data_IF_839577589719
#
_entry.id   IF_839577589719
#
_cell.length_a   1.000
_cell.length_b   1.000
_cell.length_c   1.000
_cell.angle_alpha   90.00
_cell.angle_beta   90.00
_cell.angle_gamma   90.00
#
_symmetry.space_group_name_H-M   'P 1'
#
loop_
_entity.id
_entity.type
_entity.pdbx_description
1 polymer ?
#
# COMPACT_ATOMS: atom_id res chain seq x y z
N UNK A 1 48.22 84.36 -0.98
CA UNK A 1 48.27 83.11 -0.64
C UNK A 1 47.92 83.07 0.04
N UNK A 2 46.78 81.02 -0.17
CA UNK A 2 45.06 81.31 0.09
C UNK A 2 44.97 80.84 1.18
N UNK A 3 43.97 80.40 1.93
CA UNK A 3 43.29 80.77 3.04
C UNK A 3 42.78 79.43 3.49
N UNK A 4 43.57 79.43 4.95
CA UNK A 4 42.86 78.82 6.16
C UNK A 4 42.80 76.59 6.10
N UNK A 5 43.25 76.32 7.31
CA UNK A 5 42.98 75.80 8.47
C UNK A 5 41.36 74.99 8.52
N UNK A 6 41.39 73.73 9.32
CA UNK A 6 42.28 73.38 10.63
C UNK A 6 41.36 72.02 11.00
N UNK A 7 42.56 71.04 11.80
CA UNK A 7 42.23 69.99 12.27
C UNK A 7 40.81 69.72 13.27
N UNK A 8 40.69 68.36 13.90
CA UNK A 8 40.87 67.50 13.96
C UNK A 8 39.72 66.40 14.41
N UNK A 9 40.45 64.85 13.94
CA UNK A 9 39.29 63.51 14.58
C UNK A 9 39.90 62.96 15.40
N UNK A 10 39.28 62.19 16.53
CA UNK A 10 39.36 61.32 17.02
C UNK A 10 38.20 59.79 16.53
N UNK A 11 38.90 58.51 17.39
CA UNK A 11 38.60 57.26 17.02
C UNK A 11 37.15 56.66 17.67
N UNK A 12 36.93 55.33 16.94
CA UNK A 12 35.26 54.59 17.08
C UNK A 12 35.55 53.31 17.73
N UNK A 13 34.52 52.75 18.52
CA UNK A 13 35.00 51.69 19.41
C UNK A 13 34.14 50.45 18.84
N UNK A 14 34.19 48.87 19.63
CA UNK A 14 33.24 47.90 19.47
C UNK A 14 32.54 47.43 18.62
N UNK A 15 32.01 46.26 17.72
CA UNK A 15 30.84 45.97 17.49
C UNK A 15 30.02 44.80 18.17
N UNK A 16 28.54 45.09 18.49
CA UNK A 16 27.76 44.58 18.96
C UNK A 16 27.41 43.27 18.52
N UNK A 17 26.64 41.88 18.80
CA UNK A 17 26.28 40.45 18.60
C UNK A 17 24.80 41.03 18.41
N UNK A 18 24.16 40.75 17.56
CA UNK A 18 22.36 40.64 16.86
C UNK A 18 21.98 39.34 16.76
N UNK A 19 21.14 39.11 18.13
CA UNK A 19 19.98 38.05 17.75
C UNK A 19 19.33 38.47 16.34
N UNK A 20 19.19 37.37 15.95
CA UNK A 20 18.04 37.59 14.94
C UNK A 20 16.64 36.97 15.32
N UNK A 21 16.14 37.55 15.32
CA UNK A 21 14.55 37.44 15.90
C UNK A 21 13.68 36.95 14.67
N UNK A 22 12.96 35.37 15.45
CA UNK A 22 12.01 35.12 14.07
C UNK A 22 10.92 35.68 14.17
N UNK A 23 10.56 36.71 12.98
CA UNK A 23 9.56 37.06 12.51
C UNK A 23 8.40 36.35 12.23
N UNK A 24 7.65 36.04 12.79
CA UNK A 24 6.41 35.35 12.51
C UNK A 24 5.63 36.53 11.65
N UNK A 25 5.97 36.43 10.06
CA UNK A 25 5.19 36.91 9.64
C UNK A 25 3.04 36.63 9.70
N UNK A 26 2.53 37.40 10.01
CA UNK A 26 0.95 37.15 10.38
C UNK A 26 0.59 35.63 8.75
N UNK A 27 0.48 34.38 9.18
CA UNK A 27 -0.39 34.39 7.65
C UNK A 27 -1.56 34.57 7.38
N UNK A 28 -1.57 34.64 6.22
CA UNK A 28 -3.10 35.23 5.58
C UNK A 28 -3.90 34.53 5.66
N UNK A 29 -5.30 34.22 6.44
CA UNK A 29 -6.36 33.57 6.79
C UNK A 29 -6.48 32.46 5.72
N UNK A 30 -6.76 31.60 6.00
CA UNK A 30 -6.89 30.12 4.81
C UNK A 30 -8.44 30.71 4.05
N UNK A 31 -9.22 30.69 5.19
CA UNK A 31 -10.65 31.38 4.43
C UNK A 31 -11.28 32.37 4.96
N UNK A 32 -11.58 33.58 4.25
CA UNK A 32 -11.51 34.96 4.80
C UNK A 32 -12.96 35.22 5.75
N UNK A 33 -12.52 35.55 7.54
CA UNK A 33 -13.90 35.05 8.16
C UNK A 33 -14.05 34.04 8.66
N UNK A 34 -12.93 32.63 8.69
CA UNK A 34 -13.25 31.56 9.26
C UNK A 34 -11.88 31.81 10.06
N UNK A 35 -11.88 30.76 11.18
CA UNK A 35 -11.04 30.53 12.10
C UNK A 35 -10.43 29.64 11.37
N UNK A 36 -8.91 29.32 11.42
CA UNK A 36 -7.99 28.41 10.94
C UNK A 36 -8.27 26.96 10.64
N UNK A 37 -8.76 26.46 12.33
CA UNK A 37 -9.03 25.31 12.35
C UNK A 37 -10.50 24.80 11.50
N UNK A 38 -11.38 25.66 11.55
CA UNK A 38 -12.28 25.29 10.85
C UNK A 38 -12.36 25.63 9.12
N UNK A 39 -11.56 26.20 8.74
CA UNK A 39 -11.28 26.59 7.27
C UNK A 39 -10.18 24.93 7.26
N UNK A 40 -9.26 24.67 7.77
CA UNK A 40 -8.69 23.13 7.86
C UNK A 40 -9.37 22.13 7.64
N UNK A 41 -10.54 22.05 8.56
CA UNK A 41 -11.82 21.14 8.26
C UNK A 41 -12.37 21.28 6.79
N UNK A 42 -12.99 22.52 6.39
CA UNK A 42 -13.39 22.82 5.47
C UNK A 42 -12.26 22.04 4.16
N UNK A 43 -11.63 22.48 4.37
CA UNK A 43 -10.88 21.94 3.37
C UNK A 43 -10.17 20.80 2.56
N UNK A 44 -9.76 19.81 4.05
CA UNK A 44 -10.09 18.86 4.15
C UNK A 44 -10.38 17.94 3.14
N UNK A 45 -11.92 18.26 3.30
CA UNK A 45 -12.68 17.25 2.17
C UNK A 45 -12.49 17.97 0.76
N UNK A 46 -12.16 18.83 0.55
CA UNK A 46 -12.03 19.45 -1.12
C UNK A 46 -10.93 18.35 -1.64
N UNK A 47 -11.38 17.51 -2.79
CA UNK A 47 -9.75 17.32 -3.65
C UNK A 47 -8.28 17.70 -3.34
N UNK A 48 -7.43 16.74 -3.54
CA UNK A 48 -6.11 17.78 -2.98
C UNK A 48 -5.50 18.38 -4.54
N UNK A 49 -5.98 17.86 -6.03
CA UNK A 49 -5.88 18.47 -6.62
C UNK A 49 -6.21 20.04 -7.06
N UNK A 50 -7.43 19.77 -6.62
CA UNK A 50 -8.39 21.37 -6.58
C UNK A 50 -7.51 22.67 -5.21
N UNK A 51 -7.44 21.91 -4.04
CA UNK A 51 -6.79 22.75 -3.30
C UNK A 51 -5.31 23.35 -3.73
N UNK A 52 -4.58 22.34 -4.65
CA UNK A 52 -3.27 22.47 -5.20
C UNK A 52 -3.15 23.56 -6.04
N UNK A 53 -4.26 23.71 -6.91
CA UNK A 53 -4.56 24.86 -8.14
C UNK A 53 -4.84 26.34 -7.68
N UNK A 54 -5.89 26.02 -6.34
CA UNK A 54 -6.37 27.38 -5.77
C UNK A 54 -5.81 28.96 -5.47
N UNK A 55 -4.76 28.31 -4.36
CA UNK A 55 -3.74 29.36 -4.11
C UNK A 55 -2.53 28.54 -3.01
N UNK A 56 -1.81 29.46 -3.51
CA UNK A 56 -0.26 29.23 -2.96
C UNK A 56 -0.56 29.05 -1.39
N UNK A 57 -1.35 29.53 -0.60
CA UNK A 57 -1.97 29.19 0.71
C UNK A 57 -2.47 27.64 1.04
N UNK A 58 -3.48 27.88 0.08
CA UNK A 58 -3.76 26.13 0.38
C UNK A 58 -3.01 25.08 -0.51
N UNK A 59 -2.07 25.11 -1.55
CA UNK A 59 -1.02 24.52 -1.43
C UNK A 59 -0.37 24.21 -0.42
N UNK A 60 0.44 24.72 0.20
CA UNK A 60 0.94 24.83 1.57
C UNK A 60 0.36 24.01 2.78
N UNK A 61 -0.99 24.04 2.80
CA UNK A 61 -1.85 23.06 4.06
C UNK A 61 -1.57 21.62 3.49
N UNK A 62 -1.54 21.33 2.22
CA UNK A 62 -1.55 19.90 1.71
C UNK A 62 -0.36 19.16 2.11
N UNK A 63 0.97 20.16 2.73
CA UNK A 63 2.18 19.74 3.24
C UNK A 63 2.68 20.06 4.78
N UNK A 64 1.34 20.20 5.64
CA UNK A 64 1.03 20.94 6.37
C UNK A 64 0.68 19.53 7.61
N UNK A 65 1.42 19.47 8.81
CA UNK A 65 1.09 18.31 9.54
C UNK A 65 -0.61 18.14 10.05
N UNK A 66 -1.11 18.95 9.74
CA UNK A 66 -2.62 19.10 10.26
C UNK A 66 -3.44 18.94 9.09
N UNK A 67 -3.25 18.95 8.09
CA UNK A 67 -3.82 17.81 7.09
C UNK A 67 -4.25 16.71 6.81
N UNK A 68 -4.84 16.10 6.57
CA UNK A 68 -4.92 14.79 6.92
C UNK A 68 -4.32 14.22 5.68
N UNK A 69 -3.64 13.36 6.04
CA UNK A 69 -2.90 12.45 4.98
C UNK A 69 -3.63 12.06 3.57
N UNK A 70 -3.74 12.29 2.81
CA UNK A 70 -4.53 11.37 1.48
C UNK A 70 -3.75 10.36 0.84
N UNK A 71 -3.98 9.22 0.09
CA UNK A 71 -3.39 8.46 -0.29
C UNK A 71 -3.09 8.48 -1.66
N UNK A 72 -2.31 7.65 -2.14
CA UNK A 72 -1.48 7.74 -3.49
C UNK A 72 -2.12 6.26 -4.11
N UNK A 73 -1.58 5.74 -4.99
CA UNK A 73 -1.76 4.20 -5.47
C UNK A 73 -0.54 3.64 -6.08
N UNK A 74 -0.25 2.85 -5.84
CA UNK A 74 1.24 1.81 -5.77
C UNK A 74 1.02 0.98 -6.50
N UNK A 75 1.41 0.75 -7.86
CA UNK A 75 1.02 -0.67 -8.57
C UNK A 75 2.68 -1.16 -9.09
N UNK A 76 2.68 -2.16 -9.02
CA UNK A 76 3.60 -3.15 -9.48
C UNK A 76 2.99 -3.42 -10.81
N UNK A 77 3.71 -2.92 -11.83
CA UNK A 77 3.99 -3.38 -13.18
C UNK A 77 4.65 -4.12 -14.40
N UNK A 78 4.21 -5.05 -14.68
CA UNK A 78 5.39 -5.86 -15.59
C UNK A 78 5.22 -5.59 -17.37
N UNK A 79 6.77 -5.24 -17.42
CA UNK A 79 6.51 -4.55 -19.30
C UNK A 79 7.10 -6.04 -20.05
N UNK A 80 7.43 -6.86 -19.46
CA UNK A 80 7.79 -8.16 -19.63
C UNK A 80 7.65 -9.64 -18.82
N UNK A 81 7.98 -10.69 -19.32
CA UNK A 81 7.71 -11.87 -18.80
C UNK A 81 8.55 -11.92 -17.24
N UNK A 82 9.68 -11.15 -17.29
CA UNK A 82 10.94 -11.11 -16.56
C UNK A 82 11.30 -9.65 -15.96
N UNK A 83 10.47 -8.97 -16.35
CA UNK A 83 10.17 -7.69 -15.70
C UNK A 83 9.48 -7.13 -14.77
N UNK A 84 9.70 -6.26 -13.61
CA UNK A 84 8.70 -6.21 -12.47
C UNK A 84 9.52 -4.57 -12.66
N UNK A 85 8.57 -3.59 -12.86
CA UNK A 85 8.72 -1.77 -12.28
C UNK A 85 7.32 -1.73 -11.55
N UNK A 86 8.31 -0.52 -10.81
CA UNK A 86 7.27 -0.39 -9.16
C UNK A 86 6.75 1.40 -9.67
N UNK A 87 5.51 1.47 -9.64
CA UNK A 87 5.23 3.08 -9.89
C UNK A 87 4.35 3.39 -8.89
N UNK A 88 4.55 5.37 -8.78
CA UNK A 88 3.27 6.00 -8.04
C UNK A 88 2.71 6.67 -9.02
N UNK A 89 1.19 6.76 -8.65
CA UNK A 89 0.33 7.69 -9.11
C UNK A 89 0.01 8.74 -8.03
N UNK A 90 0.16 10.35 -8.53
CA UNK A 90 0.14 11.06 -7.70
C UNK A 90 -0.94 12.12 -7.67
N UNK A 91 -2.37 11.72 -6.80
CA UNK A 91 -3.65 12.05 -7.08
C UNK A 91 -3.84 13.50 -7.69
N UNK A 92 -2.52 14.24 -6.82
CA UNK A 92 -2.81 16.43 -7.48
C UNK A 92 -2.48 16.29 -9.04
N UNK A 93 -1.37 15.67 -9.52
CA UNK A 93 -1.11 15.56 -10.69
C UNK A 93 -1.38 14.85 -11.44
N UNK A 94 -1.79 13.57 -11.46
CA UNK A 94 -2.76 12.62 -11.90
C UNK A 94 -1.64 11.88 -13.46
N UNK A 95 -0.33 11.56 -12.30
CA UNK A 95 0.68 10.88 -13.42
C UNK A 95 0.90 9.92 -12.15
N UNK A 96 1.39 8.71 -13.37
CA UNK A 96 1.92 7.51 -12.64
C UNK A 96 3.44 7.97 -12.78
N UNK A 97 4.66 7.77 -11.91
CA UNK A 97 5.83 7.70 -11.76
C UNK A 97 6.67 6.60 -10.90
N UNK A 98 8.10 6.28 -12.10
CA UNK A 98 8.46 5.55 -11.33
C UNK A 98 8.82 5.56 -10.07
N UNK A 99 8.82 4.35 -9.07
CA UNK A 99 9.73 4.24 -7.87
C UNK A 99 11.41 4.53 -8.17
N UNK A 100 12.31 4.80 -7.44
CA UNK A 100 13.58 4.41 -7.57
C UNK A 100 13.86 2.90 -7.71
N UNK A 101 14.74 2.39 -7.86
CA UNK A 101 15.20 1.18 -8.19
C UNK A 101 15.43 0.41 -6.94
N UNK A 102 14.99 -0.75 -6.52
CA UNK A 102 14.92 -1.58 -5.62
C UNK A 102 16.84 -1.64 -5.09
N UNK A 103 17.38 -1.90 -4.02
CA UNK A 103 18.97 -2.49 -3.67
C UNK A 103 19.36 -3.49 -4.92
N UNK A 104 19.77 -4.18 -5.46
CA UNK A 104 20.13 -5.16 -5.89
C UNK A 104 18.83 -5.67 -6.77
N UNK A 105 18.25 -5.09 -7.73
CA UNK A 105 17.68 -5.36 -8.35
C UNK A 105 17.17 -6.69 -9.20
N UNK A 106 16.68 -7.29 -8.14
CA UNK A 106 15.91 -8.82 -8.23
C UNK A 106 14.79 -8.63 -9.63
N UNK A 107 14.58 -7.73 -10.31
CA UNK A 107 13.73 -7.75 -11.29
C UNK A 107 14.31 -8.79 -12.79
N UNK A 108 15.50 -8.87 -12.72
CA UNK A 108 16.08 -9.43 -13.74
C UNK A 108 16.54 -11.03 -13.70
N UNK A 109 15.85 -11.51 -12.13
CA UNK A 109 15.55 -12.96 -12.12
C UNK A 109 14.07 -13.37 -11.41
N UNK A 110 13.30 -12.40 -11.13
CA UNK A 110 11.77 -12.66 -10.68
C UNK A 110 11.22 -13.17 -11.93
N UNK A 111 10.10 -14.02 -11.82
CA UNK A 111 9.76 -15.31 -12.81
C UNK A 111 8.02 -14.56 -13.11
N UNK A 112 7.46 -13.82 -13.54
CA UNK A 112 5.74 -13.57 -13.74
C UNK A 112 5.51 -14.31 -14.64
N UNK A 113 6.15 -15.18 -15.25
CA UNK A 113 4.95 -15.23 -16.36
C UNK A 113 6.45 -17.02 -16.87
N UNK A 114 5.42 -18.06 -16.48
CA UNK A 114 6.27 -19.47 -17.07
C UNK A 114 6.78 -19.45 -18.34
N UNK A 115 8.35 -19.98 -18.49
CA UNK A 115 9.00 -19.56 -20.14
C UNK A 115 8.06 -20.44 -21.24
N UNK A 116 7.51 -21.69 -21.04
CA UNK A 116 7.04 -22.65 -21.60
C UNK A 116 5.31 -22.80 -21.69
N UNK A 117 4.76 -21.90 -20.74
CA UNK A 117 3.39 -22.05 -20.67
C UNK A 117 3.15 -20.40 -20.02
N UNK A 118 2.44 -19.84 -21.22
CA UNK A 118 2.30 -18.19 -21.38
C UNK A 118 0.67 -18.08 -20.31
N UNK A 119 -0.05 -18.92 -20.11
CA UNK A 119 -1.22 -18.52 -19.51
C UNK A 119 -0.99 -19.02 -17.52
N UNK A 120 0.45 -19.84 -17.44
CA UNK A 120 0.84 -19.65 -16.20
C UNK A 120 1.33 -18.68 -15.45
N UNK A 121 0.58 -17.81 -14.73
CA UNK A 121 1.43 -16.75 -13.59
C UNK A 121 2.14 -17.03 -12.54
N UNK A 122 2.89 -16.48 -12.37
CA UNK A 122 3.83 -16.64 -11.20
C UNK A 122 3.85 -15.67 -9.98
N UNK A 123 2.81 -15.89 -8.89
CA UNK A 123 2.62 -14.91 -8.17
C UNK A 123 4.21 -14.59 -7.28
N UNK A 124 3.57 -12.83 -7.08
CA UNK A 124 4.46 -12.13 -6.79
C UNK A 124 3.88 -11.59 -5.48
N UNK A 125 4.03 -11.83 -4.49
CA UNK A 125 3.34 -11.19 -3.35
C UNK A 125 4.05 -10.05 -2.69
N UNK A 126 3.07 -9.28 -2.43
CA UNK A 126 3.44 -7.72 -1.90
C UNK A 126 1.62 -6.90 -1.07
N UNK A 127 2.11 -6.40 -0.19
CA UNK A 127 1.50 -6.10 0.99
C UNK A 127 1.92 -4.86 1.52
N UNK A 128 0.33 -4.10 1.65
CA UNK A 128 0.88 -2.30 2.82
C UNK A 128 0.98 -3.13 3.82
N UNK A 129 1.83 -1.77 4.53
CA UNK A 129 1.76 -2.25 6.33
C UNK A 129 2.77 -0.96 6.46
N UNK A 130 1.64 -0.35 7.49
CA UNK A 130 2.07 0.74 8.26
C UNK A 130 2.72 1.99 7.09
N UNK A 131 1.71 2.25 6.22
CA UNK A 131 2.15 3.46 4.90
C UNK A 131 3.50 2.53 4.42
N UNK A 132 4.03 1.85 4.57
CA UNK A 132 5.16 1.42 3.99
C UNK A 132 4.77 0.25 2.41
N UNK A 133 5.48 -0.32 1.79
CA UNK A 133 4.79 -1.13 0.51
C UNK A 133 6.27 -2.21 0.63
N UNK A 134 5.58 -3.21 0.49
CA UNK A 134 6.49 -4.44 0.83
C UNK A 134 6.41 -5.84 -0.33
N UNK A 135 7.62 -5.90 -1.12
CA UNK A 135 7.65 -7.25 -1.74
C UNK A 135 8.34 -8.19 -0.96
N UNK A 136 7.09 -9.25 -0.61
CA UNK A 136 7.75 -10.71 0.30
C UNK A 136 8.14 -11.68 -0.22
N UNK A 137 7.15 -12.14 -1.46
CA UNK A 137 8.23 -13.54 -1.48
C UNK A 137 7.66 -13.50 -3.34
N UNK A 138 8.38 -14.38 -4.25
CA UNK A 138 8.30 -14.26 -5.47
C UNK A 138 9.32 -15.45 -5.77
N UNK A 139 9.52 -16.10 -7.27
CA UNK A 139 9.82 -16.79 -8.16
C UNK A 139 10.79 -16.70 -8.51
N UNK A 140 11.73 -17.21 -8.57
CA UNK A 140 13.10 -17.35 -9.85
C UNK A 140 13.12 -18.08 -11.03
N UNK A 141 13.43 -17.61 -12.23
CA UNK A 141 13.86 -18.34 -13.46
C UNK A 141 13.72 -19.69 -13.16
N UNK A 142 14.76 -20.43 -11.78
CA UNK A 142 15.09 -21.92 -11.41
C UNK A 142 13.51 -22.23 -10.66
N UNK A 143 12.63 -22.06 -10.51
CA UNK A 143 11.68 -22.09 -9.77
C UNK A 143 11.87 -21.98 -8.14
N UNK A 144 13.13 -21.32 -7.77
CA UNK A 144 13.11 -20.79 -6.56
C UNK A 144 12.49 -19.96 -5.92
N UNK A 145 12.87 -19.96 -4.36
CA UNK A 145 11.78 -18.73 -3.49
C UNK A 145 13.08 -17.31 -4.15
N UNK A 146 12.68 -16.07 -4.60
CA UNK A 146 13.23 -15.38 -4.99
C UNK A 146 13.75 -14.30 -4.10
N UNK A 147 13.18 -13.78 -2.42
CA UNK A 147 13.52 -13.19 -1.52
C UNK A 147 13.68 -13.62 -0.46
N UNK A 148 15.28 -14.05 -0.31
CA UNK A 148 15.24 -14.46 1.42
C UNK A 148 15.50 -12.95 2.02
N UNK A 149 15.62 -12.22 1.79
CA UNK A 149 15.29 -10.96 2.33
C UNK A 149 14.06 -10.01 1.35
N UNK A 150 12.85 -9.85 1.94
CA UNK A 150 11.79 -8.99 1.64
C UNK A 150 12.39 -7.71 1.34
N UNK A 151 11.87 -7.39 0.50
CA UNK A 151 12.14 -5.51 0.09
C UNK A 151 11.07 -4.75 0.75
N UNK A 152 11.63 -3.62 1.17
CA UNK A 152 10.34 -2.66 1.96
C UNK A 152 10.33 -1.07 1.17
N UNK A 153 9.61 -0.82 1.06
CA UNK A 153 9.62 0.64 0.19
C UNK A 153 8.98 1.84 1.05
N UNK A 154 9.90 2.74 1.20
CA UNK A 154 9.23 4.23 2.30
C UNK A 154 8.92 5.17 1.02
N UNK A 155 7.61 5.68 1.56
CA UNK A 155 6.87 6.61 0.73
C UNK A 155 7.60 7.76 0.86
N UNK A 156 7.57 8.06 2.06
CA UNK A 156 8.32 9.14 3.45
C UNK A 156 9.69 9.54 2.97
N UNK A 157 10.82 8.56 2.78
CA UNK A 157 12.57 8.83 2.31
C UNK A 157 12.18 8.62 0.82
N UNK A 158 11.25 8.26 -0.11
CA UNK A 158 11.64 7.76 -1.22
C UNK A 158 12.66 6.74 -1.73
N UNK A 159 12.94 5.67 -0.85
CA UNK A 159 13.84 4.79 -0.60
C UNK A 159 13.44 3.31 -0.61
N UNK A 160 13.98 2.33 -0.69
CA UNK A 160 14.24 1.27 -0.34
C UNK A 160 14.71 0.52 0.38
N UNK A 161 14.31 -0.44 1.05
CA UNK A 161 15.32 -0.74 2.22
C UNK A 161 15.20 -2.52 2.76
N UNK A 162 16.20 -3.26 2.89
CA UNK A 162 16.20 -4.99 3.07
C UNK A 162 15.61 -4.57 4.62
N UNK A 163 14.57 -5.64 4.76
CA UNK A 163 13.97 -6.16 5.76
C UNK A 163 14.45 -6.91 5.79
N UNK A 164 14.25 -8.00 7.89
CA UNK A 164 14.81 -8.94 8.33
C UNK A 164 14.81 -10.10 7.16
N UNK A 165 15.50 -11.44 7.18
CA UNK A 165 15.68 -12.08 6.67
C UNK A 165 14.76 -12.25 7.03
N UNK A 166 13.59 -13.54 5.78
CA UNK A 166 12.67 -14.77 6.56
C UNK A 166 13.51 -15.92 7.16
N UNK A 167 13.18 -16.34 7.69
CA UNK A 167 13.58 -18.34 8.42
C UNK A 167 13.61 -19.25 7.69
N UNK A 168 12.90 -18.73 6.59
CA UNK A 168 12.81 -19.69 5.41
C UNK A 168 12.49 -18.99 4.51
N UNK A 169 13.14 -18.83 3.18
CA UNK A 169 13.10 -18.23 2.27
C UNK A 169 11.29 -19.18 1.48
N UNK A 170 10.74 -18.36 0.74
CA UNK A 170 9.21 -19.16 0.62
C UNK A 170 8.99 -18.67 -0.82
N UNK A 171 8.38 -19.31 -1.39
CA UNK A 171 7.15 -19.48 -2.49
C UNK A 171 5.88 -19.38 -2.15
N UNK A 172 4.88 -19.02 -3.17
CA UNK A 172 3.09 -19.69 -3.02
C UNK A 172 2.78 -20.00 -1.50
N UNK A 173 2.77 -18.67 -0.59
CA UNK A 173 2.81 -18.57 1.10
C UNK A 173 1.73 -17.67 0.74
N UNK A 174 0.77 -17.62 1.84
CA UNK A 174 0.19 -16.71 2.63
C UNK A 174 0.14 -15.57 2.65
N UNK A 175 0.08 -14.18 2.68
CA UNK A 175 0.86 -13.15 3.20
C UNK A 175 0.07 -12.05 3.89
N UNK A 176 -0.17 -11.01 4.78
CA UNK A 176 -0.81 -10.60 4.99
C UNK A 176 -0.73 -9.05 6.37
N UNK A 177 -1.12 -8.38 6.48
CA UNK A 177 -0.88 -6.84 7.42
C UNK A 177 -1.86 -7.47 8.48
N UNK A 178 -1.08 -7.44 9.70
CA UNK A 178 -2.38 -6.78 11.19
C UNK A 178 -1.68 -5.94 11.91
N UNK A 179 -2.29 -5.26 12.59
CA UNK A 179 -1.75 -4.42 13.91
C UNK A 179 -0.51 -3.57 13.31
N UNK A 180 -0.43 -3.66 12.20
CA UNK A 180 1.24 -2.95 11.74
C UNK A 180 2.40 -4.00 12.03
N UNK A 181 1.58 -5.64 11.79
CA UNK A 181 2.80 -6.15 11.63
C UNK A 181 2.62 -7.12 10.34
N UNK A 182 4.29 -7.66 9.92
CA UNK A 182 3.42 -8.83 8.68
C UNK A 182 3.18 -10.02 9.54
N UNK A 183 2.60 -10.85 8.92
CA UNK A 183 2.24 -12.08 9.09
C UNK A 183 2.90 -12.99 7.34
N UNK A 184 3.27 -14.31 7.47
CA UNK A 184 3.28 -15.11 5.90
C UNK A 184 3.22 -16.58 7.02
N UNK A 185 2.36 -17.26 6.13
CA UNK A 185 2.04 -18.60 6.64
C UNK A 185 2.06 -19.21 5.19
N UNK A 186 2.43 -20.59 5.60
CA UNK A 186 2.49 -21.58 4.54
C UNK A 186 3.49 -21.48 3.40
N UNK A 187 3.07 -21.79 2.27
CA UNK A 187 4.09 -21.95 1.19
C UNK A 187 4.74 -23.39 0.88
N UNK A 188 6.20 -22.88 -0.14
CA UNK A 188 6.94 -23.88 -0.68
C UNK A 188 8.57 -23.05 -0.76
N UNK A 189 9.30 -23.81 0.53
CA UNK A 189 10.43 -23.16 -0.15
C UNK A 189 11.50 -23.59 -0.88
N UNK A 190 12.71 -24.03 -1.17
CA UNK A 190 13.46 -24.59 -1.79
C UNK A 190 12.74 -26.15 -2.39
N UNK A 191 12.40 -26.73 -1.39
CA UNK A 191 11.57 -28.03 -1.45
C UNK A 191 10.04 -27.76 -1.20
N UNK A 192 9.65 -28.98 -0.97
CA UNK A 192 8.60 -29.11 -0.14
C UNK A 192 8.65 -29.44 1.12
N UNK A 193 8.04 -28.75 2.05
CA UNK A 193 7.69 -29.22 3.48
C UNK A 193 7.12 -29.09 4.58
N UNK A 194 6.38 -30.00 4.96
CA UNK A 194 5.09 -30.14 5.74
C UNK A 194 5.27 -29.11 6.90
N UNK A 195 6.55 -28.89 7.55
CA UNK A 195 6.83 -27.74 8.55
C UNK A 195 6.98 -26.16 7.83
N UNK A 196 7.81 -26.19 6.54
CA UNK A 196 6.97 -24.82 6.11
C UNK A 196 5.71 -24.58 6.03
N UNK A 197 5.37 -25.95 5.02
CA UNK A 197 3.77 -25.41 4.56
C UNK A 197 2.63 -25.22 5.93
N UNK A 198 3.30 -25.77 6.83
CA UNK A 198 2.65 -25.63 8.50
C UNK A 198 2.72 -23.91 9.87
N UNK A 199 3.62 -23.70 9.18
CA UNK A 199 4.75 -22.79 9.51
C UNK A 199 3.83 -21.14 9.55
N UNK A 200 4.08 -20.32 10.22
CA UNK A 200 3.53 -19.03 10.16
C UNK A 200 4.22 -18.05 11.13
N UNK A 201 5.11 -16.91 10.47
CA UNK A 201 6.25 -16.41 10.81
C UNK A 201 5.57 -14.90 10.84
N UNK A 202 5.28 -13.98 12.20
CA UNK A 202 5.09 -13.05 12.52
C UNK A 202 6.59 -11.76 12.19
N UNK A 203 6.43 -10.37 11.92
CA UNK A 203 7.31 -9.66 11.75
C UNK A 203 6.73 -8.06 12.60
N UNK A 204 7.08 -7.66 13.41
CA UNK A 204 6.42 -6.21 13.79
C UNK A 204 7.37 -5.22 12.73
N UNK A 205 6.29 -4.65 12.39
CA UNK A 205 7.61 -3.54 11.70
C UNK A 205 7.60 -1.77 12.76
N UNK A 206 8.30 -2.28 13.39
CA UNK A 206 9.25 -1.23 13.93
C UNK A 206 9.71 0.04 13.45
N UNK A 207 9.63 1.47 13.68
CA UNK A 207 10.17 2.44 13.06
C UNK A 207 11.17 2.46 12.59
N UNK A 208 12.13 1.89 12.66
CA UNK A 208 13.56 1.36 12.25
C UNK A 208 13.77 0.52 11.01
N UNK A 209 12.56 -0.67 11.18
CA UNK A 209 12.27 -1.52 10.36
C UNK A 209 13.58 -2.39 10.74
N UNK A 210 14.20 -2.81 11.84
CA UNK A 210 14.54 -3.77 13.03
C UNK A 210 13.83 -4.67 13.61
N UNK A 211 14.16 -5.98 13.48
CA UNK A 211 13.40 -6.78 14.14
C UNK A 211 13.94 -8.13 13.65
N UNK A 212 13.18 -8.99 14.08
CA UNK A 212 13.47 -10.72 14.11
C UNK A 212 11.59 -11.51 13.74
N UNK A 213 11.78 -11.99 13.12
CA UNK A 213 10.89 -12.74 12.25
C UNK A 213 10.45 -13.83 13.70
N UNK A 214 8.95 -14.11 14.39
CA UNK A 214 8.84 -14.47 15.32
C UNK A 214 8.38 -15.30 14.78
N UNK A 215 7.92 -16.76 15.18
CA UNK A 215 6.93 -17.77 15.17
C UNK A 215 5.65 -17.24 15.88
N UNK A 216 4.72 -17.73 14.98
CA UNK A 216 3.24 -17.86 15.87
C UNK A 216 1.95 -19.65 16.06
N UNK A 217 1.35 -19.58 16.30
CA UNK A 217 0.52 -20.21 15.87
C UNK A 217 0.21 -20.98 14.46
N UNK A 218 0.89 -22.61 14.41
CA UNK A 218 0.69 -22.80 12.89
C UNK A 218 -0.40 -23.35 12.20
N UNK A 219 -0.20 -23.53 11.05
CA UNK A 219 -1.92 -24.31 10.65
C UNK A 219 -1.97 -25.70 10.79
N UNK A 220 -2.63 -26.39 10.70
CA UNK A 220 -3.33 -27.74 11.01
C UNK A 220 -2.63 -28.82 9.98
N UNK A 221 -2.52 -27.85 8.68
CA UNK A 221 -1.85 -28.69 7.61
C UNK A 221 -1.77 -27.36 6.07
N UNK A 222 -1.04 -28.01 5.29
CA UNK A 222 -0.64 -27.23 4.10
C UNK A 222 -1.54 -27.14 2.90
N UNK A 223 -3.02 -26.75 3.28
CA UNK A 223 -3.59 -26.80 2.70
C UNK A 223 -3.39 -25.69 1.89
N UNK A 224 -2.78 -24.71 2.49
CA UNK A 224 -2.70 -23.18 1.95
C UNK A 224 -1.08 -23.27 1.04
N UNK A 225 -0.80 -24.13 1.05
CA UNK A 225 1.09 -23.98 0.50
C UNK A 225 1.06 -23.99 -1.23
N UNK A 226 -0.58 -24.09 -1.81
CA UNK A 226 -0.53 -24.26 -3.54
C UNK A 226 -0.47 -22.84 -4.32
N UNK A 227 -0.49 -22.13 -3.53
CA UNK A 227 -0.78 -20.56 -3.93
C UNK A 227 -0.11 -19.50 -3.44
N UNK A 228 -0.65 -18.57 -4.12
CA UNK A 228 0.13 -17.11 -3.31
C UNK A 228 -1.92 -16.76 -2.90
N UNK A 229 -1.51 -16.63 -1.67
CA UNK A 229 -3.18 -15.88 -0.86
C UNK A 229 -2.97 -14.77 -0.37
N UNK A 230 -3.87 -13.95 -0.41
CA UNK A 230 -4.09 -12.68 0.44
C UNK A 230 -4.72 -12.82 1.80
N UNK A 231 -3.81 -12.85 2.71
CA UNK A 231 -4.51 -12.96 4.13
C UNK A 231 -4.61 -11.41 4.40
N UNK A 232 -6.34 -11.26 4.82
CA UNK A 232 -6.67 -9.97 4.80
C UNK A 232 -6.71 -9.78 6.88
N UNK A 233 -6.21 -8.75 6.87
CA UNK A 233 -6.00 -8.45 8.12
C UNK A 233 -7.61 -7.33 8.67
N UNK A 234 -7.98 -7.77 9.56
CA UNK A 234 -9.42 -6.94 9.72
C UNK A 234 -9.97 -7.51 10.73
N UNK A 235 -9.92 -6.33 12.33
CA UNK A 235 -10.46 -6.34 13.25
C UNK A 235 -9.87 -7.15 14.04
N UNK A 236 -8.46 -7.41 13.89
CA UNK A 236 -7.68 -8.13 15.01
C UNK A 236 -7.50 -9.44 14.50
N UNK A 237 -7.98 -9.75 13.29
CA UNK A 237 -7.99 -11.27 12.91
C UNK A 237 -7.13 -11.40 11.54
N UNK A 238 -6.80 -12.20 10.94
CA UNK A 238 -6.30 -12.67 9.60
C UNK A 238 -7.10 -13.51 9.13
N UNK A 239 -7.63 -13.21 7.82
CA UNK A 239 -8.62 -14.07 7.09
C UNK A 239 -8.35 -14.62 5.77
N UNK A 240 -7.93 -15.55 5.86
CA UNK A 240 -7.11 -16.28 4.44
C UNK A 240 -8.25 -17.34 3.69
N UNK A 241 -8.32 -17.46 2.47
CA UNK A 241 -9.16 -18.45 2.08
C UNK A 241 -8.26 -19.33 0.93
N UNK A 242 -8.37 -20.42 1.00
CA UNK A 242 -7.39 -21.64 0.04
C UNK A 242 -7.59 -21.31 -1.51
N UNK A 243 -8.48 -20.91 -2.03
CA UNK A 243 -9.03 -20.73 -3.33
C UNK A 243 -9.77 -20.02 -4.06
N UNK A 244 -8.83 -19.60 -5.41
CA UNK A 244 -9.56 -18.17 -5.74
C UNK A 244 -11.07 -18.69 -6.56
N UNK A 245 -12.34 -17.23 -6.52
CA UNK A 245 -13.02 -17.50 -7.39
C UNK A 245 -13.48 -18.65 -6.73
N UNK A 246 -15.00 -19.17 -7.80
CA UNK A 246 -16.42 -19.55 -7.20
C UNK A 246 -16.19 -21.42 -6.79
N UNK A 247 -14.97 -21.87 -7.03
CA UNK A 247 -14.46 -23.12 -6.49
C UNK A 247 -14.85 -23.17 -5.00
N UNK A 248 -15.10 -24.54 -4.79
CA UNK A 248 -15.35 -24.96 -3.09
C UNK A 248 -13.72 -24.48 -2.41
N UNK A 249 -13.84 -24.16 -1.40
CA UNK A 249 -13.17 -23.46 -1.16
C UNK A 249 -12.85 -23.77 0.96
N UNK A 250 -11.81 -23.29 1.72
CA UNK A 250 -11.61 -23.66 2.61
C UNK A 250 -11.42 -21.83 3.21
N UNK A 251 -11.68 -22.10 4.31
CA UNK A 251 -10.82 -20.45 5.06
C UNK A 251 -10.87 -20.30 5.91
N UNK A 252 -9.60 -20.05 6.53
CA UNK A 252 -9.65 -20.14 8.03
C UNK A 252 -9.17 -18.53 8.67
N UNK A 253 -9.82 -18.58 10.03
CA UNK A 253 -9.15 -17.07 10.60
C UNK A 253 -8.26 -17.69 11.80
N UNK A 254 -7.44 -16.31 11.93
CA UNK A 254 -6.26 -16.70 12.83
C UNK A 254 -6.67 -15.30 13.87
N UNK A 255 -7.05 -15.39 15.04
CA UNK A 255 -7.07 -14.60 16.22
C UNK A 255 -5.62 -14.29 16.80
N UNK A 256 -5.97 -12.67 16.60
CA UNK A 256 -3.91 -11.88 17.27
C UNK A 256 -4.13 -12.50 18.49
N UNK A 257 -5.38 -12.10 19.27
CA UNK A 257 -5.35 -12.04 20.89
C UNK A 257 -5.39 -13.44 21.66
N UNK A 258 -5.84 -14.33 20.87
CA UNK A 258 -5.33 -15.93 21.30
C UNK A 258 -4.03 -16.11 20.92
N UNK A 259 -3.84 -15.76 19.75
CA UNK A 259 -2.67 -16.59 18.76
C UNK A 259 -2.96 -18.12 18.57
N UNK A 260 -4.52 -18.40 18.00
CA UNK A 260 -5.15 -19.36 17.66
C UNK A 260 -5.60 -19.73 16.05
N UNK A 261 -5.74 -20.79 15.55
CA UNK A 261 -6.50 -20.43 13.90
C UNK A 261 -8.24 -21.48 14.14
N UNK A 262 -8.90 -20.42 13.83
CA UNK A 262 -9.91 -20.94 13.77
C UNK A 262 -11.07 -20.76 12.05
N UNK A 263 -11.58 -22.28 12.20
CA UNK A 263 -12.59 -22.11 10.89
C UNK A 263 -12.95 -21.29 10.83
N UNK A 264 -12.99 -20.53 9.30
CA UNK A 264 -13.99 -19.10 8.63
C UNK A 264 -15.45 -19.34 9.22
N UNK A 265 -16.32 -18.36 9.26
CA UNK A 265 -17.46 -18.48 9.35
C UNK A 265 -18.29 -18.72 7.98
N UNK A 266 -19.49 -19.33 7.66
CA UNK A 266 -20.04 -19.87 6.82
C UNK A 266 -20.47 -18.66 6.22
N UNK A 267 -21.18 -17.61 6.34
CA UNK A 267 -21.75 -16.77 5.74
C UNK A 267 -20.32 -15.59 5.30
N UNK A 268 -18.76 -15.58 5.96
CA UNK A 268 -18.03 -15.18 5.46
C UNK A 268 -17.06 -15.40 4.13
N UNK A 269 -17.13 -17.20 4.65
CA UNK A 269 -16.67 -18.00 3.18
C UNK A 269 -17.70 -17.92 2.27
N UNK A 270 -19.16 -17.86 2.36
CA UNK A 270 -20.17 -18.39 1.82
C UNK A 270 -19.70 -16.81 0.37
N UNK A 271 -19.87 -15.79 0.46
CA UNK A 271 -19.66 -14.64 -0.24
C UNK A 271 -18.18 -14.17 -1.04
N UNK A 272 -17.21 -14.95 -0.06
CA UNK A 272 -15.56 -14.24 -0.80
C UNK A 272 -15.56 -15.01 -1.93
N UNK A 273 -16.00 -14.39 -2.80
CA UNK A 273 -15.98 -14.62 -4.69
C UNK A 273 -15.01 -14.37 -5.69
N UNK A 274 -14.29 -14.12 -5.04
CA UNK A 274 -13.29 -13.40 -5.59
C UNK A 274 -12.06 -12.47 -4.76
N UNK A 275 -10.98 -11.20 -5.21
CA UNK A 275 -10.45 -10.57 -4.22
C UNK A 275 -10.86 -10.50 -2.81
N UNK A 276 -10.56 -9.58 -2.15
CA UNK A 276 -11.14 -9.20 -0.88
C UNK A 276 -9.83 -8.19 -0.20
N UNK A 277 -10.30 -7.61 0.37
CA UNK A 277 -8.81 -5.94 0.86
C UNK A 277 -9.77 -5.45 2.39
N UNK A 278 -9.13 -5.28 3.30
CA UNK A 278 -9.80 -4.44 4.18
C UNK A 278 -9.33 -2.97 4.31
N UNK A 279 -10.49 -2.03 4.55
CA UNK A 279 -9.44 -0.67 4.71
C UNK A 279 -9.61 -0.53 6.40
N UNK A 280 -8.38 0.36 6.28
CA UNK A 280 -8.19 0.78 8.10
C UNK A 280 -8.37 -0.35 9.10
N UNK A 281 -8.66 -1.68 8.36
CA UNK A 281 -8.68 -2.71 9.62
C UNK A 281 -9.98 -3.10 9.88
N UNK A 282 -10.70 -2.55 9.33
CA UNK A 282 -12.59 -2.32 10.27
C UNK A 282 -13.23 -3.02 9.23
N UNK A 283 -13.21 -2.27 8.02
CA UNK A 283 -14.02 -2.51 6.98
C UNK A 283 -13.40 -3.82 5.55
N UNK A 284 -14.21 -4.77 5.67
CA UNK A 284 -14.24 -5.63 4.74
C UNK A 284 -14.52 -5.79 3.11
N UNK A 285 -14.06 -5.41 1.81
CA UNK A 285 -14.49 -5.60 0.79
C UNK A 285 -14.06 -7.11 -0.19
N UNK A 286 -15.06 -7.38 -1.08
CA UNK A 286 -15.06 -8.44 -1.87
C UNK A 286 -15.57 -7.76 -2.72
N UNK A 287 -14.62 -8.31 -4.14
CA UNK A 287 -15.46 -8.39 -5.74
C UNK A 287 -15.85 -9.80 -6.10
N UNK A 288 -16.88 -9.49 -6.13
CA UNK A 288 -17.22 -10.69 -7.10
C UNK A 288 -16.50 -10.90 -8.62
N UNK A 289 -16.05 -11.86 -8.84
CA UNK A 289 -15.05 -11.73 -10.21
C UNK A 289 -16.07 -12.23 -11.41
N UNK A 290 -17.56 -13.12 -10.91
CA UNK A 290 -18.06 -13.46 -12.09
C UNK A 290 -19.03 -12.21 -12.52
N UNK A 291 -19.76 -11.40 -11.29
CA UNK A 291 -20.73 -10.49 -11.13
C UNK A 291 -20.36 -9.50 -11.03
N UNK A 292 -19.19 -8.98 -11.07
CA UNK A 292 -18.73 -7.73 -10.82
C UNK A 292 -19.02 -7.02 -9.75
N UNK A 293 -19.91 -7.53 -8.45
CA UNK A 293 -20.39 -6.63 -7.35
C UNK A 293 -19.40 -6.70 -6.31
N UNK A 294 -19.47 -5.03 -5.82
CA UNK A 294 -18.56 -4.70 -4.75
C UNK A 294 -19.12 -5.00 -3.01
N UNK A 295 -19.06 -6.41 -2.69
CA UNK A 295 -19.83 -6.22 -1.50
C UNK A 295 -18.87 -5.79 -0.58
N UNK A 296 -19.40 -5.54 1.45
CA UNK A 296 -18.96 -5.12 2.43
C UNK A 296 -19.13 -6.26 3.09
N UNK A 297 -18.20 -6.55 3.83
CA UNK A 297 -19.05 -7.43 5.07
C UNK A 297 -19.62 -6.85 5.97
N UNK A 298 -20.87 -7.64 6.67
CA UNK A 298 -21.52 -7.06 8.21
C UNK A 298 -21.21 -8.08 8.72
N UNK A 299 -20.45 -8.08 10.11
CA UNK A 299 -19.89 -9.28 11.11
C UNK A 299 -21.21 -9.60 11.72
N UNK A 300 -21.97 -8.60 12.13
CA UNK A 300 -23.28 -8.79 12.92
C UNK A 300 -24.02 -9.73 12.57
N UNK A 301 -24.16 -9.93 10.96
CA UNK A 301 -25.31 -10.78 10.50
C UNK A 301 -24.49 -11.75 9.60
N UNK A 302 -23.31 -11.74 9.74
CA UNK A 302 -22.25 -12.82 8.77
C UNK A 302 -22.99 -12.72 7.61
N UNK A 303 -22.63 -11.69 6.53
CA UNK A 303 -23.13 -11.89 5.57
C UNK A 303 -22.60 -10.59 4.49
N UNK A 304 -22.38 -10.80 3.48
CA UNK A 304 -22.05 -9.68 2.38
C UNK A 304 -23.16 -8.65 1.96
N UNK A 305 -23.21 -7.39 2.22
CA UNK A 305 -23.88 -6.22 1.74
C UNK A 305 -23.50 -5.73 0.34
N UNK A 306 -24.44 -5.62 -0.09
CA UNK A 306 -24.10 -4.88 -1.71
C UNK A 306 -23.44 -3.60 -1.75
N UNK A 307 -22.26 -2.79 -2.20
CA UNK A 307 -21.96 -1.56 -2.36
C UNK A 307 -22.28 -1.33 -4.13
N UNK A 308 -22.14 -1.79 -4.80
CA UNK A 308 -22.25 -1.64 -6.05
C UNK A 308 -21.93 -3.02 -7.15
N UNK A 309 -22.73 -2.79 -7.98
CA UNK A 309 -22.59 -3.71 -9.37
C UNK A 309 -22.01 -3.01 -10.62
N UNK A 310 -21.07 -3.84 -11.24
CA UNK A 310 -20.43 -3.14 -12.55
C UNK A 310 -19.67 -4.56 -13.39
N UNK A 311 -20.06 -4.03 -14.39
CA UNK A 311 -19.45 -5.14 -15.87
C UNK A 311 -17.89 -4.75 -16.00
N UNK A 312 -17.49 -3.69 -15.49
CA UNK A 312 -16.34 -3.18 -15.42
C UNK A 312 -15.32 -3.55 -13.82
N UNK A 313 -16.06 -4.03 -12.86
CA UNK A 313 -15.04 -5.05 -11.99
C UNK A 313 -15.58 -6.72 -12.24
N UNK A 314 -16.25 -7.03 -13.39
CA UNK A 314 -15.96 -8.53 -13.95
C UNK A 314 -14.41 -8.75 -13.97
N UNK A 315 -14.09 -10.19 -13.22
CA UNK A 315 -12.49 -10.54 -14.18
C UNK A 315 -11.67 -9.80 -13.10
N UNK A 316 -12.48 -9.58 -11.84
CA UNK A 316 -11.37 -8.76 -10.70
C UNK A 316 -10.32 -9.83 -10.32
N UNK A 317 -8.85 -9.57 -9.93
CA UNK A 317 -7.72 -10.47 -9.60
C UNK A 317 -7.01 -10.35 -8.75
N UNK A 318 -6.76 -8.81 -8.13
CA UNK A 318 -6.39 -8.49 -7.15
C UNK A 318 -7.30 -7.00 -6.28
N UNK A 319 -7.28 -6.70 -5.00
CA UNK A 319 -8.00 -5.37 -5.00
C UNK A 319 -6.67 -4.58 -3.52
N UNK A 320 -6.93 -3.59 -3.53
CA UNK A 320 -6.61 -2.79 -2.33
C UNK A 320 -7.54 -2.06 -1.89
N UNK A 321 -7.82 -1.79 -0.32
CA UNK A 321 -8.73 -0.69 0.35
C UNK A 321 -8.24 0.09 0.72
N UNK A 322 -8.25 1.69 0.79
CA UNK A 322 -7.61 2.24 1.76
C UNK A 322 -8.62 4.15 1.53
N UNK A 323 -8.25 4.81 2.47
CA UNK A 323 -8.76 6.48 2.14
C UNK A 323 -10.10 6.12 1.71
N UNK A 324 -11.13 5.60 1.77
CA UNK A 324 -12.07 6.20 1.42
C UNK A 324 -12.49 5.56 -0.33
N UNK A 325 -11.69 4.71 -0.53
CA UNK A 325 -11.31 3.79 -2.15
C UNK A 325 -10.97 2.41 -1.96
N UNK A 326 -11.79 1.73 -2.66
CA UNK A 326 -11.32 0.54 -3.51
C UNK A 326 -10.83 0.64 -5.00
N UNK A 327 -9.34 -0.25 -4.83
CA UNK A 327 -8.46 -0.23 -6.10
C UNK A 327 -8.67 -1.56 -6.24
N UNK A 328 -9.29 -2.48 -7.26
CA UNK A 328 -9.53 -3.45 -8.08
C UNK A 328 -8.73 -3.86 -9.36
N UNK A 329 -7.98 -4.62 -9.58
CA UNK A 329 -7.04 -4.96 -10.94
C UNK A 329 -8.16 -5.87 -11.11
N UNK A 330 -8.44 -4.95 -12.54
CA UNK A 330 -9.44 -6.06 -13.42
C UNK A 330 -8.75 -7.48 -14.73
N UNK A 331 -9.27 -8.37 -14.71
CA UNK A 331 -8.21 -9.37 -15.57
C UNK A 331 -8.88 -9.10 -17.03
N UNK A 332 -8.19 -8.48 -17.95
CA UNK A 332 -8.06 -8.56 -19.15
C UNK A 332 -6.26 -8.41 -19.42
N UNK A 333 -6.30 -8.47 -21.19
CA UNK A 333 -5.09 -8.33 -21.94
C UNK A 333 -3.48 -7.51 -21.24
N UNK A 334 -4.03 -7.16 -20.82
CA UNK A 334 -2.96 -6.04 -19.76
C UNK A 334 -3.39 -5.10 -18.46
N UNK A 335 -4.77 -5.88 -17.84
CA UNK A 335 -4.82 -5.61 -16.45
C UNK A 335 -5.32 -4.00 -16.58
N UNK A 336 -6.20 -3.72 -16.27
CA UNK A 336 -6.80 -2.03 -15.33
C UNK A 336 -6.83 -1.93 -13.97
N UNK A 337 -6.56 -0.81 -13.52
CA UNK A 337 -7.04 -0.66 -12.24
C UNK A 337 -8.41 -0.04 -12.43
N UNK A 338 -9.55 -0.49 -11.72
CA UNK A 338 -10.51 0.33 -11.79
C UNK A 338 -10.56 0.83 -10.18
N UNK A 339 -10.77 2.21 -9.84
CA UNK A 339 -11.20 2.91 -8.78
C UNK A 339 -12.72 2.88 -8.29
N UNK A 340 -12.84 2.53 -7.19
CA UNK A 340 -14.01 2.80 -6.48
C UNK A 340 -14.30 3.78 -5.61
N UNK A 341 -15.01 4.59 -5.51
CA UNK A 341 -15.01 6.00 -4.46
C UNK A 341 -16.66 5.09 -3.56
N UNK A 342 -16.15 4.88 -2.33
CA UNK A 342 -17.11 4.03 -1.41
C UNK A 342 -17.78 5.24 -0.18
N UNK A 343 -16.70 6.19 -0.27
CA UNK A 343 -18.07 6.94 0.33
C UNK A 343 -19.20 8.07 0.33
N UNK A 344 -18.60 8.42 -1.44
CA UNK A 344 -19.90 8.45 -2.44
C UNK A 344 -21.15 8.30 -2.26
N UNK A 345 -22.15 8.50 -2.06
CA UNK A 345 -23.25 8.00 -2.22
C UNK A 345 -24.20 8.78 -3.54
N UNK A 346 -24.42 8.15 -4.40
CA UNK A 346 -23.88 6.42 -4.56
C UNK A 346 -22.52 6.34 -5.01
N UNK A 347 -22.04 4.93 -4.62
CA UNK A 347 -20.87 4.62 -4.87
C UNK A 347 -20.34 4.80 -6.43
N UNK A 348 -19.03 6.07 -6.61
CA UNK A 348 -18.45 6.25 -7.74
C UNK A 348 -17.17 5.74 -8.20
N UNK A 349 -17.19 4.85 -9.79
CA UNK A 349 -16.31 4.41 -10.69
C UNK A 349 -16.00 4.68 -11.55
N UNK A 350 -14.40 4.84 -11.54
CA UNK A 350 -13.77 5.35 -12.80
C UNK A 350 -12.70 4.17 -12.94
N UNK A 351 -12.10 4.46 -14.39
CA UNK A 351 -10.76 3.77 -14.79
C UNK A 351 -9.36 4.69 -14.40
N UNK A 352 -8.54 3.93 -13.96
CA UNK A 352 -6.93 4.50 -13.62
C UNK A 352 -6.35 3.61 -14.74
N UNK A 353 -5.76 4.90 -15.46
CA UNK A 353 -5.13 4.26 -16.68
C UNK A 353 -3.75 4.04 -16.26
N UNK A 354 -3.12 2.96 -17.01
CA UNK A 354 -1.46 2.20 -15.81
C UNK A 354 -0.93 2.83 -17.51
N UNK A 355 0.88 2.76 -17.52
CA UNK A 355 1.48 3.18 -18.37
C UNK A 355 1.02 2.02 -19.34
N UNK A 356 1.25 2.62 -20.79
CA UNK A 356 0.91 1.85 -21.83
C UNK A 356 1.83 0.81 -21.88
N UNK A 357 1.75 -0.67 -22.06
CA UNK A 357 2.37 -1.72 -22.88
C UNK A 357 2.84 -2.29 -21.47
N UNK A 358 2.01 -2.19 -20.29
CA UNK A 358 2.28 -2.95 -18.96
C UNK A 358 1.28 -3.23 -18.62
N UNK A 359 1.56 -5.12 -17.61
CA UNK A 359 0.30 -5.61 -17.10
C UNK A 359 0.38 -5.33 -15.52
N UNK A 360 -0.89 -5.07 -15.48
CA UNK A 360 -0.63 -4.99 -13.96
C UNK A 360 -0.66 -6.25 -12.54
N UNK A 361 0.23 -5.99 -12.61
CA UNK A 361 0.33 -7.43 -11.41
C UNK A 361 -0.24 -7.33 -9.51
N UNK A 362 -0.12 -6.12 -9.20
CA UNK A 362 -0.90 -5.76 -7.88
C UNK A 362 -0.57 -4.24 -7.75
N UNK A 363 -1.79 -3.75 -7.10
CA UNK A 363 -2.08 -2.32 -6.52
C UNK A 363 -2.25 -2.79 -5.01
N UNK A 364 -1.87 -1.18 -4.58
CA UNK A 364 -1.40 -1.10 -3.38
C UNK A 364 -2.11 0.20 -3.06
N UNK A 365 -2.79 0.61 -1.65
CA UNK A 365 -3.09 1.89 -1.42
C UNK A 365 -2.16 2.57 0.14
N UNK A 366 -1.40 3.24 -0.49
CA UNK A 366 -0.21 4.37 0.65
C UNK A 366 -0.62 5.59 0.46
N UNK A 367 0.24 5.84 2.18
CA UNK A 367 0.78 7.44 2.17
C UNK A 367 1.27 7.92 0.89
N UNK A 368 1.08 9.17 0.21
CA UNK A 368 1.48 10.22 -0.84
C UNK A 368 3.07 10.17 -0.37
N UNK A 369 3.81 10.01 -1.05
CA UNK A 369 5.11 10.12 -1.12
C UNK A 369 5.34 11.96 -1.24
N UNK A 370 6.21 11.89 -0.13
CA UNK A 370 6.98 13.59 -0.08
C UNK A 370 7.93 13.67 -1.50
N UNK A 371 8.08 14.36 -2.31
CA UNK A 371 8.55 14.97 -2.86
C UNK A 371 9.24 16.21 -2.29
N UNK A 372 10.45 15.36 -1.54
CA UNK A 372 10.94 16.98 -1.04
C UNK A 372 11.21 17.89 -1.98
N UNK A 373 10.38 19.11 -2.00
CA UNK A 373 10.79 20.44 -3.15
C UNK A 373 12.03 20.24 -3.18
N UNK A 374 12.92 20.34 -3.96
CA UNK A 374 14.21 20.61 -4.35
C UNK A 374 14.16 22.39 -4.00
N UNK A 375 15.73 21.81 -2.68
CA UNK A 375 15.30 23.10 -1.63
C UNK A 375 16.09 24.61 -2.64
#
# INVERSE_FOLDING_TARGET
MVTTATADSPTPPSSKRNKLAFHQHPSSPLLPGLPDHVAQFCLSHVPPSLLFSVSRSWRRLLYSPSFPPFSSLYALLSSSSNSLDFFNFDPISSKWSPLPPPPNSPSSHLLIHHPSFLSRHLPVQSLSVSGHLLLLAATTHNLLPALPRPLLFSPFSNSWRLAPPLPTPRRWCAAGALRGSVYVASGIGSFFSTDVARSVERWDLKANGAGDWEKVSGLKDGRFSRDAIDAVGWKGKLCMVNVKGHALKEGLVYDLEKDEWEDMPEGMIGGWRGPAAAMDEEDMYVVDEVSGSLRRYDPERDFWEDVMESNRLKGAVQMAAGGGRVCVVCGGSRGEIVVVDVVASPARLWVEPTPPGTEVVAVHVLPRMNWAADS
#
